data_IF_581828473148
#
_entry.id   IF_581828473148
#
_cell.length_a   1.000
_cell.length_b   1.000
_cell.length_c   1.000
_cell.angle_alpha   90.00
_cell.angle_beta   90.00
_cell.angle_gamma   90.00
#
_symmetry.space_group_name_H-M   'P 1'
#
loop_
_entity.id
_entity.type
_entity.pdbx_description
1 polymer ?
#
# COMPACT_ATOMS: atom_id res chain seq x y z
N UNK A 1 9.63 -11.92 -5.39
CA UNK A 1 9.97 -11.34 -6.02
C UNK A 1 8.11 -11.06 -5.87
N UNK A 2 8.58 -9.42 -6.71
CA UNK A 2 6.54 -9.05 -6.37
C UNK A 2 5.63 -10.19 -7.46
N UNK A 3 4.54 -10.17 -7.17
CA UNK A 3 3.22 -10.67 -8.21
C UNK A 3 3.49 -9.54 -9.25
N UNK A 4 3.26 -10.00 -10.44
CA UNK A 4 3.28 -9.37 -11.49
C UNK A 4 2.11 -8.29 -11.72
N UNK A 5 1.05 -9.23 -11.59
CA UNK A 5 -0.79 -8.57 -11.55
C UNK A 5 -0.37 -7.66 -10.97
N UNK A 6 0.40 -7.61 -9.71
CA UNK A 6 0.26 -6.51 -8.28
C UNK A 6 1.21 -5.26 -9.04
N UNK A 7 2.13 -5.57 -9.35
CA UNK A 7 3.30 -4.69 -10.10
C UNK A 7 2.82 -3.79 -11.05
N UNK A 8 1.66 -4.33 -11.95
CA UNK A 8 1.34 -3.92 -13.70
C UNK A 8 0.17 -2.83 -12.59
N UNK A 9 -0.80 -3.35 -11.25
CA UNK A 9 -1.75 -2.36 -10.58
C UNK A 9 -1.09 -0.68 -10.04
N UNK A 10 -0.24 -1.50 -9.51
CA UNK A 10 0.74 -0.46 -8.99
C UNK A 10 1.64 0.74 -9.53
N UNK A 11 1.52 0.22 -10.80
CA UNK A 11 2.40 1.01 -12.11
C UNK A 11 1.24 1.72 -12.63
N UNK A 12 0.00 1.51 -12.66
CA UNK A 12 -1.22 2.03 -13.33
C UNK A 12 -1.65 3.36 -11.98
N UNK A 13 -1.34 2.98 -11.13
CA UNK A 13 -1.76 3.66 -9.93
C UNK A 13 -0.51 4.86 -9.38
N UNK A 14 0.51 4.69 -9.88
CA UNK A 14 1.80 5.43 -9.92
C UNK A 14 1.94 6.39 -10.82
N UNK A 15 0.75 6.08 -12.22
CA UNK A 15 1.08 6.41 -13.43
C UNK A 15 2.23 6.31 -13.85
N UNK A 16 3.23 5.59 -13.56
CA UNK A 16 4.38 4.83 -14.26
C UNK A 16 4.15 3.86 -15.34
N UNK A 17 4.83 3.94 -16.78
CA UNK A 17 4.21 3.82 -17.80
C UNK A 17 6.12 2.88 -18.15
N UNK A 18 6.88 3.05 -17.82
CA UNK A 18 7.91 2.66 -18.04
C UNK A 18 8.47 1.38 -17.03
N UNK A 19 9.62 0.04 -16.98
CA UNK A 19 9.97 -0.55 -16.30
C UNK A 19 11.07 -0.18 -15.14
N UNK A 20 12.35 1.05 -15.68
CA UNK A 20 12.91 1.50 -14.76
C UNK A 20 12.90 1.47 -13.42
N UNK A 21 11.64 1.55 -12.78
CA UNK A 21 11.20 1.93 -11.49
C UNK A 21 10.65 0.68 -10.50
N UNK A 22 10.33 -0.06 -11.29
CA UNK A 22 9.84 -1.89 -11.19
C UNK A 22 11.02 -1.96 -9.75
N UNK A 23 11.98 -1.94 -9.89
CA UNK A 23 12.94 -2.92 -8.28
C UNK A 23 12.21 -1.40 -7.33
N UNK A 24 12.33 -0.69 -7.66
CA UNK A 24 12.09 0.63 -6.93
C UNK A 24 10.40 0.62 -6.06
N UNK A 25 9.28 0.22 -7.00
CA UNK A 25 7.99 0.11 -6.37
C UNK A 25 7.61 -1.31 -5.79
N UNK A 26 8.92 -2.03 -6.34
CA UNK A 26 8.97 -3.39 -5.56
C UNK A 26 9.45 -3.17 -4.34
N UNK A 27 10.18 -2.49 -3.83
CA UNK A 27 10.63 -2.56 -2.56
C UNK A 27 10.07 -1.44 -1.84
N UNK A 28 8.87 -0.08 -2.34
CA UNK A 28 8.13 0.69 -1.63
C UNK A 28 6.57 -0.19 -1.36
N UNK A 29 6.60 -1.28 -2.23
CA UNK A 29 5.54 -1.84 -1.98
C UNK A 29 5.67 -3.03 -0.73
N UNK A 30 6.68 -3.57 -0.75
CA UNK A 30 6.58 -4.37 0.43
C UNK A 30 7.09 -3.63 1.77
N UNK A 31 7.71 -2.37 1.77
CA UNK A 31 7.66 -1.26 3.05
C UNK A 31 6.11 -1.03 3.34
N UNK A 32 5.01 -1.08 2.44
CA UNK A 32 4.07 -0.45 2.66
C UNK A 32 3.11 -1.64 3.17
N UNK A 33 3.46 -2.98 2.74
CA UNK A 33 2.42 -4.06 3.69
C UNK A 33 3.36 -4.45 4.92
N UNK A 34 4.78 -4.21 4.79
CA UNK A 34 5.33 -4.06 6.41
C UNK A 34 4.97 -3.25 7.33
N UNK A 35 4.12 -2.35 6.62
CA UNK A 35 3.72 -0.71 7.49
C UNK A 35 2.07 -1.25 7.90
N UNK A 36 1.41 -1.56 6.79
CA UNK A 36 -0.08 -2.45 7.44
C UNK A 36 0.44 -3.48 8.54
N UNK A 37 0.90 -4.00 8.20
CA UNK A 37 1.20 -5.49 9.05
C UNK A 37 1.49 -4.98 10.83
N UNK A 38 2.54 -4.05 10.75
CA UNK A 38 2.50 -3.64 12.23
C UNK A 38 1.36 -2.71 12.52
N UNK A 39 0.59 -1.71 11.56
CA UNK A 39 -0.68 -1.22 12.18
C UNK A 39 -1.49 -2.45 12.81
N UNK A 40 -1.38 -3.48 12.43
CA UNK A 40 -2.64 -4.68 12.80
C UNK A 40 -3.51 -5.27 11.90
N UNK A 41 -3.04 -4.44 10.34
CA UNK A 41 -4.21 -4.95 9.02
C UNK A 41 -3.32 -6.50 8.53
N UNK A 42 -3.63 -7.27 8.37
CA UNK A 42 -3.40 -8.44 8.03
C UNK A 42 -3.11 -8.13 6.57
N UNK A 43 -2.26 -8.99 5.80
CA UNK A 43 -1.89 -8.70 3.89
C UNK A 43 -3.15 -9.85 3.95
N UNK A 44 -3.99 -8.88 2.78
CA UNK A 44 -4.76 -8.99 2.01
C UNK A 44 -4.79 -8.82 0.65
N UNK A 45 -4.54 -9.37 -0.03
CA UNK A 45 -4.53 -8.60 -1.40
C UNK A 45 -5.26 -9.35 -2.63
N UNK A 46 -6.01 -9.80 -2.09
CA UNK A 46 -8.43 -9.88 -2.52
C UNK A 46 -8.31 -8.91 -1.75
N UNK A 47 -8.58 -8.35 -1.26
CA UNK A 47 -9.10 -7.15 -0.86
C UNK A 47 -8.79 -5.72 -1.23
N UNK A 48 -9.65 -4.91 -2.04
CA UNK A 48 -9.34 -3.94 -2.97
C UNK A 48 -8.80 -2.49 -2.36
N UNK A 49 -9.79 -2.67 -0.90
CA UNK A 49 -9.42 -1.21 0.00
C UNK A 49 -7.77 -1.79 0.66
N UNK A 50 -7.36 -2.91 1.12
CA UNK A 50 -6.22 -3.13 1.43
C UNK A 50 -4.88 -2.62 0.24
N UNK A 51 -5.04 -3.19 -0.89
CA UNK A 51 -4.68 -2.48 -2.41
C UNK A 51 -4.50 -1.17 -2.00
N UNK A 52 -5.84 -0.80 -2.15
CA UNK A 52 -5.67 0.85 -2.47
C UNK A 52 -4.87 1.44 -1.13
N UNK A 53 -4.79 1.09 -0.28
CA UNK A 53 -4.06 1.55 1.06
C UNK A 53 -2.80 1.32 0.61
N UNK A 54 -2.12 0.35 0.27
CA UNK A 54 -0.93 -0.42 -0.07
C UNK A 54 -0.49 0.96 -0.91
N UNK A 55 -1.08 1.02 -2.14
CA UNK A 55 -0.35 1.78 -3.57
C UNK A 55 -0.67 3.27 -2.98
N UNK A 56 -1.86 3.85 -2.09
CA UNK A 56 -1.70 5.21 -1.66
C UNK A 56 -0.21 5.52 -1.09
N UNK A 57 -0.02 4.43 -0.07
CA UNK A 57 1.65 4.54 1.24
C UNK A 57 2.59 5.11 -0.67
N UNK A 58 2.29 3.37 -1.44
CA UNK A 58 3.71 3.87 -2.27
C UNK A 58 3.62 5.07 -2.94
N UNK A 59 2.55 5.31 -3.51
CA UNK A 59 2.53 6.84 -4.47
C UNK A 59 3.27 8.21 -3.39
N UNK A 60 2.79 8.09 -2.30
CA UNK A 60 3.52 9.06 -1.72
C UNK A 60 4.28 9.04 -1.22
N UNK A 61 5.37 8.07 -0.86
CA UNK A 61 6.66 7.72 -0.29
C UNK A 61 7.27 8.13 -1.95
N UNK A 62 7.17 7.46 -3.21
CA UNK A 62 7.68 7.93 -4.33
C UNK A 62 7.67 9.18 -4.91
N UNK A 63 6.44 9.90 -4.93
CA UNK A 63 6.78 11.30 -5.09
C UNK A 63 6.88 11.88 -3.63
N UNK A 64 6.98 11.74 -2.68
CA UNK A 64 7.69 12.86 -1.51
C UNK A 64 8.99 12.70 -1.46
N UNK A 65 9.75 12.13 -1.70
CA UNK A 65 10.95 11.73 -1.83
C UNK A 65 11.45 11.63 0.12
N UNK A 66 12.32 12.13 0.30
CA UNK A 66 12.79 11.98 1.74
C UNK A 66 11.66 12.55 3.34
N UNK A 67 10.76 13.19 2.53
CA UNK A 67 9.78 13.76 3.44
C UNK A 67 8.37 12.64 3.58
N UNK A 68 8.33 11.92 5.08
CA UNK A 68 7.40 10.84 5.22
C UNK A 68 6.29 11.78 5.63
N UNK A 69 5.55 12.31 5.04
CA UNK A 69 4.09 12.43 5.22
C UNK A 69 2.65 11.88 4.47
N UNK A 70 2.38 11.21 5.52
CA UNK A 70 0.91 10.41 4.97
C UNK A 70 0.07 11.63 4.70
N UNK A 71 -0.96 11.20 3.76
CA UNK A 71 -2.13 12.34 3.61
C UNK A 71 -3.13 11.78 4.59
N UNK A 72 -3.91 12.55 4.85
CA UNK A 72 -5.21 12.76 6.00
C UNK A 72 -6.01 11.64 5.22
N UNK A 73 -5.93 11.67 3.54
CA UNK A 73 -7.20 10.61 2.94
C UNK A 73 -6.78 9.16 3.36
N UNK A 74 -4.95 8.62 2.98
CA UNK A 74 -4.29 7.68 3.27
C UNK A 74 -5.01 7.06 4.77
N UNK A 75 -4.25 7.96 5.36
CA UNK A 75 -4.23 7.77 6.93
C UNK A 75 -6.42 7.37 7.75
N UNK A 76 -7.20 8.37 6.67
CA UNK A 76 -8.60 7.87 6.77
C UNK A 76 -8.62 6.37 6.61
N UNK A 77 -8.11 5.43 5.37
CA UNK A 77 -8.43 4.36 4.51
C UNK A 77 -7.87 3.54 6.01
N UNK A 78 -6.48 3.77 6.00
CA UNK A 78 -6.16 2.89 7.14
C UNK A 78 -6.60 2.77 8.14
N UNK A 79 -6.92 3.47 8.50
CA UNK A 79 -8.15 3.81 9.72
C UNK A 79 -8.94 2.62 10.11
N UNK A 80 -9.88 3.01 8.75
CA UNK A 80 -10.76 2.03 8.57
C UNK A 80 -10.65 0.41 8.80
N UNK A 81 -9.77 0.31 7.72
CA UNK A 81 -8.92 -1.20 7.80
C UNK A 81 -8.17 -1.38 9.44
N UNK A 82 -8.06 -1.15 10.32
CA UNK A 82 -7.89 -1.36 11.09
C UNK A 82 -9.08 -2.08 12.19
N UNK A 83 -10.39 -0.86 11.55
CA UNK A 83 -11.37 -1.14 12.41
C UNK A 83 -12.10 -2.47 11.94
N UNK A 84 -11.85 -2.46 10.79
CA UNK A 84 -12.47 -3.72 10.56
C UNK A 84 -11.79 -5.26 10.48
N UNK A 85 -10.49 -4.91 10.54
CA UNK A 85 -9.70 -5.91 11.58
C UNK A 85 -10.24 -6.39 12.78
N UNK A 86 -10.32 -5.44 13.58
CA UNK A 86 -10.64 -5.64 15.18
C UNK A 86 -11.74 -6.16 15.19
N UNK A 87 -12.81 -5.80 14.01
CA UNK A 87 -14.28 -6.98 14.62
C UNK A 87 -13.96 -7.95 13.75
N UNK A 88 -13.35 -8.33 12.79
CA UNK A 88 -13.55 -9.29 12.50
C UNK A 88 -12.76 -10.76 13.69
N UNK A 89 -11.78 -9.99 14.26
CA UNK A 89 -11.29 -11.04 15.66
C UNK A 89 -12.31 -11.41 16.76
N UNK A 90 -13.54 -10.39 16.74
CA UNK A 90 -14.43 -10.58 17.80
C UNK A 90 -15.60 -11.64 17.85
N UNK A 91 -15.37 -12.79 16.59
CA UNK A 91 -16.48 -13.76 17.01
C UNK A 91 -15.74 -14.94 17.40
#
# INVERSE_FOLDING_TARGET
>A
MMDPEILLRLKAHCRVDFDDDDLLLGLLYQAAVRYLERAGIAEAVEDEEYLLAAFSLVLEWYEAGSTVNVTIGTRQLINQLKLDAIGDGSL
#
